data_IF_833587120961
#
_entry.id   IF_833587120961
#
_cell.length_a   1.000
_cell.length_b   1.000
_cell.length_c   1.000
_cell.angle_alpha   90.00
_cell.angle_beta   90.00
_cell.angle_gamma   90.00
#
_symmetry.space_group_name_H-M   'P 1'
#
loop_
_entity.id
_entity.type
_entity.pdbx_description
1 polymer ?
#
# COMPACT_ATOMS: atom_id res chain seq x y z
N UNK A 1 -4.98 -2.84 -4.74
CA UNK A 1 -5.14 -3.86 -3.56
C UNK A 1 -4.32 -5.23 -3.66
N UNK A 2 -4.67 -5.96 -4.94
CA UNK A 2 -4.27 -6.94 -4.95
C UNK A 2 -2.87 -7.03 -4.84
N UNK A 3 -2.08 -6.39 -6.14
CA UNK A 3 -0.64 -5.85 -5.46
C UNK A 3 -0.06 -5.76 -4.10
N UNK A 4 -0.84 -4.79 -3.48
CA UNK A 4 -0.03 -4.95 -2.02
C UNK A 4 -0.77 -6.04 -1.26
N UNK A 5 -1.54 -7.06 -1.40
CA UNK A 5 -1.94 -8.12 -0.69
C UNK A 5 -0.51 -9.24 -1.21
N UNK A 6 -0.12 -9.28 -2.43
CA UNK A 6 0.69 -10.17 -2.82
C UNK A 6 2.28 -9.65 -1.71
N UNK A 7 2.35 -8.49 -1.44
CA UNK A 7 3.78 -8.18 -0.84
C UNK A 7 3.43 -8.93 0.63
N UNK A 8 2.20 -8.66 1.30
CA UNK A 8 1.87 -8.98 2.66
C UNK A 8 2.07 -10.57 2.52
N UNK A 9 1.81 -11.28 1.39
CA UNK A 9 2.06 -13.05 1.37
C UNK A 9 3.15 -13.06 1.39
N UNK A 10 4.30 -12.80 0.36
CA UNK A 10 5.75 -12.63 0.54
C UNK A 10 6.25 -12.49 1.82
N UNK A 11 6.11 -11.37 2.20
CA UNK A 11 6.58 -10.89 3.93
C UNK A 11 6.39 -11.79 4.86
N UNK A 12 4.93 -13.07 5.13
CA UNK A 12 4.25 -13.86 5.67
C UNK A 12 5.26 -15.35 5.22
N UNK A 13 5.58 -15.40 3.73
CA UNK A 13 6.27 -16.56 3.10
C UNK A 13 7.56 -16.57 3.39
N UNK A 14 8.95 -15.40 3.83
CA UNK A 14 9.99 -15.14 3.63
C UNK A 14 10.19 -15.81 5.50
N UNK A 15 8.96 -15.63 6.13
CA UNK A 15 9.50 -16.24 7.50
C UNK A 15 9.72 -17.79 7.37
N UNK A 16 8.87 -18.67 6.25
CA UNK A 16 9.49 -20.27 5.93
C UNK A 16 10.77 -20.13 5.63
N UNK A 17 10.79 -19.34 4.35
CA UNK A 17 12.26 -19.34 3.59
C UNK A 17 12.91 -19.06 4.06
N UNK A 18 13.06 -17.57 5.03
CA UNK A 18 14.30 -17.46 5.34
C UNK A 18 14.51 -17.98 7.05
N UNK A 19 13.46 -18.84 7.47
CA UNK A 19 13.69 -19.61 8.65
C UNK A 19 15.46 -20.51 9.34
N UNK A 20 16.40 -19.87 9.22
CA UNK A 20 17.90 -20.24 9.55
C UNK A 20 17.72 -19.30 11.12
N UNK A 21 18.45 -20.74 11.78
CA UNK A 21 18.91 -20.35 13.39
C UNK A 21 20.09 -19.69 13.21
N UNK A 22 20.83 -19.51 12.30
CA UNK A 22 22.06 -18.53 12.51
C UNK A 22 22.05 -17.01 12.33
N UNK A 23 20.81 -16.58 11.45
CA UNK A 23 20.21 -15.18 11.19
C UNK A 23 18.75 -15.08 11.50
N UNK A 24 18.02 -14.86 12.74
CA UNK A 24 16.75 -14.72 12.27
C UNK A 24 16.17 -13.55 11.85
N UNK A 25 16.97 -12.20 11.72
CA UNK A 25 16.53 -11.01 11.80
C UNK A 25 16.10 -10.90 10.14
N UNK A 26 16.38 -11.49 9.41
CA UNK A 26 15.32 -10.95 8.26
C UNK A 26 14.31 -11.48 7.98
N UNK A 27 13.83 -12.79 8.81
CA UNK A 27 12.51 -13.26 9.10
C UNK A 27 11.44 -12.38 9.86
N UNK A 28 12.20 -11.89 10.52
CA UNK A 28 11.53 -10.92 11.29
C UNK A 28 10.71 -9.79 10.82
N UNK A 29 12.02 -8.57 10.03
CA UNK A 29 11.77 -7.37 9.40
C UNK A 29 10.64 -7.81 7.93
N UNK A 30 10.52 -9.13 7.70
CA UNK A 30 9.70 -9.50 6.32
C UNK A 30 8.42 -9.68 6.78
N UNK A 31 8.26 -10.08 8.20
CA UNK A 31 6.24 -10.32 9.47
C UNK A 31 6.50 -8.76 9.26
N UNK A 32 7.20 -7.92 10.32
CA UNK A 32 6.53 -6.48 10.70
C UNK A 32 6.27 -5.64 9.20
N UNK A 33 7.04 -5.60 8.10
CA UNK A 33 6.66 -5.42 7.53
C UNK A 33 5.41 -5.33 6.90
N UNK A 34 4.87 -7.20 6.30
CA UNK A 34 4.04 -7.49 6.03
C UNK A 34 2.84 -7.03 7.31
N UNK A 35 3.19 -6.85 8.52
CA UNK A 35 1.92 -6.27 9.54
C UNK A 35 1.76 -5.03 9.34
N UNK A 36 2.95 -3.94 9.01
CA UNK A 36 3.16 -2.48 8.80
C UNK A 36 2.13 -2.70 7.28
N UNK A 37 2.39 -3.04 6.36
CA UNK A 37 1.27 -3.30 5.02
C UNK A 37 0.25 -3.24 5.10
N UNK A 38 -0.27 -4.31 6.02
CA UNK A 38 -1.85 -4.85 5.86
C UNK A 38 -3.01 -3.48 7.02
N UNK A 39 -2.10 -2.93 7.73
CA UNK A 39 -2.47 -1.61 8.62
C UNK A 39 -2.41 -0.74 7.74
N UNK A 40 -1.38 0.03 6.71
CA UNK A 40 -1.31 0.58 5.97
C UNK A 40 -2.44 0.70 4.85
N UNK A 41 -2.17 -0.32 3.74
CA UNK A 41 -3.49 -1.00 3.08
C UNK A 41 -5.06 -0.72 3.86
N UNK A 42 -5.19 -1.09 4.43
CA UNK A 42 -6.89 -0.81 5.21
C UNK A 42 -6.93 0.54 5.48
N UNK A 43 -5.95 1.23 5.91
CA UNK A 43 -6.43 2.97 5.65
C UNK A 43 -6.50 3.50 4.69
N UNK A 44 -5.62 2.83 3.57
CA UNK A 44 -5.72 4.14 2.51
C UNK A 44 -7.07 3.08 1.09
N UNK A 45 -6.60 1.64 1.28
CA UNK A 45 -8.03 1.67 1.00
C UNK A 45 -9.29 2.12 1.40
N UNK A 46 -9.66 2.36 2.60
CA UNK A 46 -10.68 2.51 3.11
C UNK A 46 -10.72 4.64 2.82
N UNK A 47 -9.55 5.13 2.52
CA UNK A 47 -9.61 6.54 2.50
C UNK A 47 -9.76 6.22 0.74
N UNK A 48 -9.42 5.82 -0.08
CA UNK A 48 -9.42 5.56 -1.49
C UNK A 48 -10.85 5.54 -1.61
N UNK A 49 -11.96 4.24 -1.19
CA UNK A 49 -13.36 4.45 -1.35
C UNK A 49 -13.86 5.40 -0.93
N UNK A 50 -13.91 6.04 0.41
CA UNK A 50 -14.33 6.77 0.69
C UNK A 50 -14.65 8.38 -0.23
N UNK A 51 -13.17 8.49 -0.78
CA UNK A 51 -12.77 9.82 -1.86
C UNK A 51 -13.73 9.16 -3.03
N UNK A 52 -13.68 8.10 -3.68
CA UNK A 52 -14.57 7.89 -4.72
C UNK A 52 -16.25 7.69 -4.62
N UNK A 53 -16.11 7.31 -3.35
CA UNK A 53 -17.65 7.27 -2.71
C UNK A 53 -18.11 8.89 -3.09
N UNK A 54 -17.42 9.64 -2.26
CA UNK A 54 -17.78 11.13 -2.29
C UNK A 54 -18.04 11.60 -3.83
N UNK A 55 -16.97 11.66 -4.86
CA UNK A 55 -17.19 11.64 -6.38
C UNK A 55 -18.54 10.68 -6.78
N UNK A 56 -18.66 10.26 -6.37
CA UNK A 56 -20.07 9.40 -7.14
C UNK A 56 -21.13 9.73 -6.78
N UNK A 57 -21.30 10.09 -5.36
CA UNK A 57 -22.00 11.17 -4.74
C UNK A 57 -22.43 12.45 -5.51
N UNK A 58 -21.38 13.13 -5.68
CA UNK A 58 -21.65 14.00 -6.46
C UNK A 58 -21.76 14.05 -8.06
N UNK A 59 -21.28 13.40 -8.86
CA UNK A 59 -21.11 13.14 -10.30
C UNK A 59 -22.33 12.13 -10.80
N UNK A 60 -22.87 11.52 -9.75
CA UNK A 60 -23.50 9.94 -10.29
C UNK A 60 -22.78 9.22 -11.75
N UNK A 61 -21.47 9.40 -12.36
CA UNK A 61 -21.77 8.65 -13.36
C UNK A 61 -19.99 8.37 -13.05
N UNK A 62 -19.56 7.11 -13.62
CA UNK A 62 -18.26 6.24 -13.04
C UNK A 62 -17.56 6.65 -14.65
N UNK A 63 -17.70 7.32 -15.24
CA UNK A 63 -16.39 7.77 -16.83
C UNK A 63 -15.49 8.65 -15.79
N UNK A 64 -14.42 8.06 -15.96
CA UNK A 64 -13.18 9.05 -15.24
C UNK A 64 -13.15 9.94 -16.21
N UNK A 65 -13.84 10.60 -17.78
CA UNK A 65 -13.55 11.65 -18.09
C UNK A 65 -14.24 13.25 -17.68
N UNK A 66 -15.94 12.53 -16.72
CA UNK A 66 -16.74 13.39 -16.08
C UNK A 66 -15.83 13.97 -14.66
N UNK A 67 -15.00 13.59 -14.39
CA UNK A 67 -13.75 13.96 -12.87
C UNK A 67 -13.24 14.74 -13.57
N UNK A 68 -13.22 15.35 -14.38
CA UNK A 68 -11.94 16.93 -14.90
C UNK A 68 -12.67 17.90 -14.19
N UNK A 69 -11.58 19.11 -14.16
CA UNK A 69 -12.34 19.88 -12.98
C UNK A 69 -12.36 19.78 -11.43
N UNK A 70 -12.32 18.86 -10.76
CA UNK A 70 -12.47 18.48 -9.52
C UNK A 70 -11.68 19.37 -8.71
N UNK A 71 -10.59 19.25 -9.13
CA UNK A 71 -9.76 20.28 -8.31
C UNK A 71 -10.00 21.82 -8.13
N UNK A 72 -10.66 22.59 -9.66
CA UNK A 72 -10.80 23.90 -9.39
C UNK A 72 -12.33 24.06 -8.08
N UNK A 73 -13.17 23.22 -7.99
CA UNK A 73 -14.54 23.21 -7.56
C UNK A 73 -14.25 22.59 -5.80
N UNK A 74 -13.08 21.69 -5.68
CA UNK A 74 -12.67 21.20 -4.19
C UNK A 74 -11.25 20.64 -4.06
N UNK A 75 -10.40 22.18 -4.09
CA UNK A 75 -8.93 21.95 -4.00
C UNK A 75 -8.31 21.29 -2.97
N UNK A 76 -9.00 21.25 -1.49
CA UNK A 76 -8.60 20.72 -0.18
C UNK A 76 -9.08 19.23 -0.08
N UNK A 77 -10.30 18.89 -0.98
CA UNK A 77 -10.63 17.15 -1.15
C UNK A 77 -9.38 16.88 -2.22
N UNK A 78 -9.38 17.40 -3.30
CA UNK A 78 -8.25 16.68 -3.99
C UNK A 78 -6.99 16.50 -3.61
N UNK A 79 -6.82 17.42 -2.54
CA UNK A 79 -5.48 17.36 -2.09
C UNK A 79 -4.99 16.13 -1.43
N UNK A 80 -6.17 15.66 -0.77
CA UNK A 80 -6.56 14.75 0.42
C UNK A 80 -6.75 13.42 -0.39
N UNK A 81 -7.37 13.47 -1.84
CA UNK A 81 -8.05 12.20 -2.51
C UNK A 81 -6.25 12.14 -3.59
N UNK A 82 -5.21 13.27 -4.10
CA UNK A 82 -4.18 12.87 -4.26
C UNK A 82 -2.90 12.04 -3.50
N UNK A 83 -2.94 12.70 -1.98
CA UNK A 83 -2.38 12.08 -1.17
C UNK A 83 -2.60 10.53 -0.72
N UNK A 84 -3.84 10.04 -0.61
CA UNK A 84 -4.23 8.55 -0.84
C UNK A 84 -3.91 8.16 -1.91
N UNK A 85 -3.90 8.61 -3.16
CA UNK A 85 -3.39 7.97 -4.42
C UNK A 85 -1.92 7.82 -4.40
N UNK A 86 -1.07 8.46 -4.01
CA UNK A 86 0.15 8.55 -4.11
C UNK A 86 0.67 7.63 -2.65
N UNK A 87 -0.31 7.09 -1.61
CA UNK A 87 -0.27 6.56 -0.75
C UNK A 87 -0.10 5.38 -1.11
N UNK A 88 -1.86 4.84 -2.09
CA UNK A 88 -1.66 3.50 -2.61
C UNK A 88 -0.34 3.27 -3.72
N UNK A 89 0.19 3.76 -4.44
CA UNK A 89 1.52 3.93 -5.27
C UNK A 89 2.66 3.38 -4.51
N UNK A 90 2.64 2.96 -3.20
CA UNK A 90 3.94 3.29 -2.85
C UNK A 90 5.29 3.97 -2.68
N UNK A 91 4.58 5.71 -2.70
CA UNK A 91 5.76 6.69 -2.31
C UNK A 91 6.72 6.82 -1.45
N UNK A 92 8.14 7.28 -1.96
CA UNK A 92 8.66 7.44 -0.49
C UNK A 92 7.97 8.65 0.70
N UNK A 93 7.81 8.48 1.65
CA UNK A 93 7.63 9.09 2.58
C UNK A 93 5.90 8.57 3.22
N UNK A 94 5.47 7.94 2.52
CA UNK A 94 3.79 7.38 2.64
C UNK A 94 4.06 5.66 3.79
N UNK A 95 3.09 5.30 4.12
CA UNK A 95 2.97 4.38 5.06
C UNK A 95 3.22 2.95 4.31
N UNK A 96 2.62 3.40 3.21
CA UNK A 96 2.90 1.84 2.23
C UNK A 96 4.13 1.72 1.65
N UNK A 97 4.80 2.61 1.43
CA UNK A 97 6.45 2.56 0.86
C UNK A 97 7.49 1.62 2.32
N UNK A 98 6.63 2.03 3.84
CA UNK A 98 7.45 1.52 4.32
C UNK A 98 7.58 0.36 4.80
N UNK A 99 5.87 -0.67 4.52
CA UNK A 99 5.78 -1.94 4.69
C UNK A 99 6.82 -2.65 3.69
N UNK A 100 6.06 -2.36 2.18
CA UNK A 100 6.51 -2.85 1.25
C UNK A 100 8.24 -3.17 1.00
N UNK A 101 8.59 -1.58 1.67
CA UNK A 101 11.06 -1.64 1.48
C UNK A 101 11.00 -2.57 2.44
N UNK A 102 10.19 -2.83 3.73
CA UNK A 102 10.56 -4.25 4.80
C UNK A 102 10.41 -5.00 4.27
N UNK A 103 9.28 -5.70 3.60
CA UNK A 103 9.07 -7.04 3.39
C UNK A 103 10.04 -7.22 1.98
N UNK A 104 10.54 -6.34 1.05
CA UNK A 104 11.65 -6.44 -0.11
C UNK A 104 13.13 -6.52 0.62
N UNK A 105 13.38 -5.97 1.83
CA UNK A 105 14.89 -6.37 2.58
C UNK A 105 14.14 -7.62 3.16
N UNK A 106 13.41 -8.07 3.93
CA UNK A 106 13.36 -9.68 4.19
C UNK A 106 13.34 -10.23 3.67
N UNK A 107 12.63 -10.41 2.07
CA UNK A 107 13.25 -11.43 0.92
C UNK A 107 14.44 -11.34 0.55
N UNK A 108 14.69 -10.26 0.09
CA UNK A 108 16.30 -10.54 -0.02
C UNK A 108 17.41 -10.64 0.99
N UNK A 109 17.27 -10.89 2.04
CA UNK A 109 17.53 -11.54 2.92
C UNK A 109 17.45 -13.05 2.98
N UNK A 110 16.18 -13.63 2.69
CA UNK A 110 16.05 -14.64 2.78
C UNK A 110 16.33 -15.43 1.37
N UNK A 111 16.10 -14.63 0.26
CA UNK A 111 16.88 -15.26 -1.53
C UNK A 111 16.35 -13.96 -2.01
N UNK A 112 17.95 -14.02 -2.98
CA UNK A 112 17.42 -12.39 -4.29
C UNK A 112 17.06 -14.07 -5.31
N UNK A 113 16.90 -15.01 -5.54
CA UNK A 113 17.01 -15.44 -6.78
C UNK A 113 16.06 -16.77 -6.80
N UNK A 114 15.93 -17.57 -5.27
CA UNK A 114 15.03 -18.52 -5.25
C UNK A 114 13.93 -18.44 -3.99
#
# INVERSE_FOLDING_TARGET
SISHMGFVTLGVFALFLAYNPNSPEGAFLGLEGAMVQMISHGFISAAMFLVVGVLYDRLHSREISTYGGVINTMPKFTGFAVLFAMANAGLPGTSGFVGEFMIILGAVQANIWY
#
